data_IF_627527183296
#
_entry.id   IF_627527183296
#
_cell.length_a   1.000
_cell.length_b   1.000
_cell.length_c   1.000
_cell.angle_alpha   90.00
_cell.angle_beta   90.00
_cell.angle_gamma   90.00
#
_symmetry.space_group_name_H-M   'P 1'
#
loop_
_entity.id
_entity.type
_entity.pdbx_description
1 polymer ?
#
# COMPACT_ATOMS: atom_id res chain seq x y z
N UNK A 1 8.45 3.38 17.27
CA UNK A 1 7.16 3.85 16.17
C UNK A 1 8.18 4.20 15.08
N UNK A 2 8.66 5.10 14.66
CA UNK A 2 9.40 5.74 13.75
C UNK A 2 9.95 4.33 12.66
N UNK A 3 10.48 3.30 13.45
CA UNK A 3 10.56 2.33 12.61
C UNK A 3 9.89 1.44 11.85
N UNK A 4 8.78 1.35 12.73
CA UNK A 4 7.18 0.40 12.06
C UNK A 4 7.09 1.42 10.71
N UNK A 5 6.85 2.56 10.93
CA UNK A 5 6.35 3.32 10.13
C UNK A 5 7.35 3.58 8.53
N UNK A 6 9.02 3.23 8.69
CA UNK A 6 9.64 3.26 7.72
C UNK A 6 9.81 2.11 7.23
N UNK A 7 9.45 0.78 8.08
CA UNK A 7 9.53 -0.41 7.31
C UNK A 7 8.13 -0.65 6.84
N UNK A 8 7.11 -0.03 7.15
CA UNK A 8 5.74 -0.35 6.37
C UNK A 8 5.93 0.43 4.90
N UNK A 9 6.34 1.68 5.22
CA UNK A 9 6.74 2.27 3.55
C UNK A 9 7.90 1.57 3.17
N UNK A 10 8.65 1.16 3.23
CA UNK A 10 9.87 0.24 2.62
C UNK A 10 9.16 -1.26 1.75
N UNK A 11 7.98 -2.02 2.90
CA UNK A 11 7.12 -3.28 2.03
C UNK A 11 6.35 -2.46 1.18
N UNK A 12 5.75 -1.48 1.05
CA UNK A 12 5.12 -1.28 0.14
C UNK A 12 5.63 -0.82 -1.34
N UNK A 13 6.60 -0.19 -0.95
CA UNK A 13 7.99 0.56 -1.95
C UNK A 13 8.48 -0.83 -2.52
N UNK A 14 8.81 -1.83 -2.26
CA UNK A 14 9.05 -2.94 -2.38
C UNK A 14 7.88 -4.01 -3.14
N UNK A 15 6.89 -3.91 -2.68
CA UNK A 15 5.70 -4.20 -3.23
C UNK A 15 5.64 -3.85 -5.06
N UNK A 16 5.65 -2.48 -4.97
CA UNK A 16 5.16 -1.74 -6.43
C UNK A 16 6.38 -2.33 -7.16
N UNK A 17 7.77 -1.84 -6.68
CA UNK A 17 8.90 -2.47 -7.20
C UNK A 17 8.52 -3.78 -8.61
N UNK A 18 8.16 -4.86 -7.53
CA UNK A 18 8.24 -5.83 -8.09
C UNK A 18 6.99 -6.51 -8.83
N UNK A 19 5.91 -5.36 -8.35
CA UNK A 19 4.78 -5.75 -9.82
C UNK A 19 4.99 -5.23 -11.11
N UNK A 20 5.93 -3.27 -10.75
CA UNK A 20 6.64 -3.01 -11.30
C UNK A 20 7.49 -3.87 -12.76
N UNK A 21 8.24 -4.43 -11.91
CA UNK A 21 9.27 -5.28 -12.99
C UNK A 21 8.79 -6.71 -13.24
N UNK A 22 7.23 -7.53 -12.11
CA UNK A 22 6.77 -8.45 -13.59
C UNK A 22 5.72 -8.05 -14.68
N UNK A 23 5.19 -6.40 -14.51
CA UNK A 23 4.29 -5.71 -15.41
C UNK A 23 5.53 -5.84 -16.44
N UNK A 24 6.61 -5.35 -16.59
CA UNK A 24 7.77 -5.50 -17.78
C UNK A 24 8.11 -6.86 -18.23
N UNK A 25 8.16 -7.89 -17.37
CA UNK A 25 8.44 -8.99 -17.45
C UNK A 25 7.29 -9.69 -18.42
N UNK A 26 6.14 -9.78 -18.06
CA UNK A 26 5.01 -10.05 -19.39
C UNK A 26 4.59 -9.05 -20.76
N UNK A 27 5.72 -7.59 -20.21
CA UNK A 27 4.73 -7.05 -21.53
C UNK A 27 6.14 -7.48 -22.37
N UNK A 28 7.54 -7.54 -22.23
CA UNK A 28 8.35 -8.28 -22.96
C UNK A 28 7.73 -9.39 -23.94
N UNK A 29 7.09 -10.46 -22.73
CA UNK A 29 6.62 -11.55 -23.80
C UNK A 29 5.88 -11.37 -25.18
N UNK A 30 5.31 -10.01 -25.15
CA UNK A 30 4.82 -9.75 -26.08
C UNK A 30 5.54 -9.44 -27.43
N UNK A 31 6.83 -8.87 -26.76
CA UNK A 31 7.45 -8.70 -28.26
C UNK A 31 8.52 -9.62 -28.31
N UNK A 32 8.44 -10.65 -27.67
CA UNK A 32 9.27 -12.01 -28.54
C UNK A 32 8.28 -13.25 -29.03
N UNK A 33 6.72 -13.21 -29.16
CA UNK A 33 6.11 -13.44 -29.95
C UNK A 33 5.86 -14.93 -28.58
N UNK A 34 6.15 -14.81 -27.60
CA UNK A 34 5.38 -16.02 -26.33
C UNK A 34 4.27 -15.53 -25.82
N UNK A 35 3.75 -14.70 -25.81
CA UNK A 35 2.83 -13.49 -25.43
C UNK A 35 1.30 -14.43 -25.09
N UNK A 36 0.57 -15.13 -24.66
CA UNK A 36 -0.82 -15.83 -24.58
C UNK A 36 -1.72 -15.07 -23.61
N UNK A 37 -3.30 -15.73 -24.04
CA UNK A 37 -3.70 -15.13 -22.84
C UNK A 37 -3.21 -14.87 -21.26
N UNK A 38 -2.63 -16.02 -20.96
CA UNK A 38 -1.92 -15.92 -19.47
C UNK A 38 -1.64 -14.76 -19.13
N UNK A 39 -0.65 -14.38 -20.05
CA UNK A 39 0.58 -13.37 -19.65
C UNK A 39 -0.53 -12.23 -19.58
N UNK A 40 -1.29 -11.97 -20.72
CA UNK A 40 -2.61 -11.12 -20.49
C UNK A 40 -3.20 -10.40 -19.28
N UNK A 41 -3.70 -11.66 -18.73
CA UNK A 41 -4.26 -11.54 -17.58
C UNK A 41 -3.43 -11.37 -16.26
N UNK A 42 -2.32 -12.17 -16.32
CA UNK A 42 -1.37 -11.92 -15.24
C UNK A 42 -0.97 -9.84 -15.31
N UNK A 43 -0.87 -9.59 -16.30
CA UNK A 43 0.13 -8.36 -16.96
C UNK A 43 -1.28 -7.42 -16.47
N UNK A 44 -2.34 -7.37 -16.47
CA UNK A 44 -3.58 -7.10 -16.40
C UNK A 44 -3.95 -6.90 -14.75
N UNK A 45 -3.89 -8.17 -13.98
CA UNK A 45 -3.87 -8.26 -12.38
C UNK A 45 -2.39 -7.45 -12.09
N UNK A 46 -1.54 -7.21 -12.63
CA UNK A 46 -0.08 -6.65 -12.20
C UNK A 46 -0.47 -5.27 -12.36
N UNK A 47 -1.04 -4.39 -13.37
CA UNK A 47 -1.36 -3.30 -13.88
C UNK A 47 -2.46 -2.40 -12.42
N UNK A 48 -3.26 -3.58 -12.61
CA UNK A 48 -4.22 -2.77 -11.50
C UNK A 48 -3.80 -3.04 -9.89
N UNK A 49 -3.00 -3.88 -9.49
CA UNK A 49 -2.34 -3.94 -8.42
C UNK A 49 -1.54 -2.68 -8.25
N UNK A 50 -0.78 -2.44 -9.38
CA UNK A 50 0.27 -1.45 -9.23
C UNK A 50 -0.80 0.11 -8.78
N UNK A 51 -1.49 0.04 -9.53
CA UNK A 51 -2.32 1.47 -9.38
C UNK A 51 -2.87 1.62 -8.82
N UNK A 52 -3.66 0.76 -8.04
CA UNK A 52 -4.17 0.45 -6.63
C UNK A 52 -2.89 0.76 -5.02
N UNK A 53 -1.87 -0.12 -5.34
CA UNK A 53 -0.70 -0.25 -4.39
C UNK A 53 -0.19 1.89 -4.51
N UNK A 54 -0.19 2.14 -5.33
CA UNK A 54 0.40 3.44 -5.82
C UNK A 54 -0.42 4.48 -4.99
N UNK A 55 -2.08 4.61 -4.81
CA UNK A 55 -2.84 5.15 -4.47
C UNK A 55 -2.84 4.98 -2.82
N UNK A 56 -2.28 3.44 -2.49
CA UNK A 56 -2.35 2.87 -1.18
C UNK A 56 -1.35 3.67 -0.75
N UNK A 57 -0.07 3.95 -1.06
CA UNK A 57 1.27 4.37 -0.76
C UNK A 57 0.96 5.85 -0.16
N UNK A 58 -0.03 6.71 -1.36
CA UNK A 58 -0.38 7.74 -0.96
C UNK A 58 -0.87 7.73 0.45
N UNK A 59 -1.72 6.76 0.46
CA UNK A 59 -3.21 7.03 1.66
C UNK A 59 -2.14 6.53 3.15
N UNK A 60 -0.85 5.75 2.84
CA UNK A 60 0.47 5.26 3.74
C UNK A 60 0.89 6.64 4.59
N UNK A 61 1.72 7.31 3.48
CA UNK A 61 2.10 8.21 4.27
C UNK A 61 1.27 9.60 4.55
N UNK A 62 -0.15 9.66 4.00
CA UNK A 62 -1.05 10.82 5.13
C UNK A 62 -1.17 10.60 6.27
N UNK A 63 -1.76 8.86 6.40
CA UNK A 63 -1.52 8.51 7.52
C UNK A 63 -0.45 8.32 8.49
N UNK A 64 0.61 7.90 8.36
CA UNK A 64 1.75 8.04 8.82
C UNK A 64 2.03 9.90 9.36
N UNK A 65 1.93 10.63 8.56
CA UNK A 65 1.70 12.46 8.97
C UNK A 65 0.79 12.36 9.80
N UNK A 66 -0.22 12.35 10.21
CA UNK A 66 -1.39 12.37 11.01
C UNK A 66 -1.20 11.57 12.40
N UNK A 67 -0.27 10.10 12.54
CA UNK A 67 -0.37 9.79 13.59
C UNK A 67 1.03 10.36 14.17
N UNK A 68 2.38 10.87 12.68
CA UNK A 68 3.38 11.45 14.03
C UNK A 68 3.48 13.24 14.40
N UNK A 69 1.78 14.26 13.92
CA UNK A 69 1.23 14.76 14.25
C UNK A 69 0.55 15.32 15.60
N UNK A 70 0.21 13.90 15.82
CA UNK A 70 -1.21 13.86 17.00
C UNK A 70 -0.06 13.59 18.39
N UNK A 71 -0.22 14.67 19.31
CA UNK A 71 -0.01 14.31 20.68
C UNK A 71 -0.04 12.95 21.28
N UNK A 72 0.72 12.37 22.13
CA UNK A 72 0.48 11.16 23.13
C UNK A 72 -0.65 11.42 23.72
N UNK A 73 -1.03 12.96 24.12
CA UNK A 73 -2.11 13.01 25.24
C UNK A 73 -3.03 12.80 24.00
N UNK A 74 -3.09 13.51 22.74
CA UNK A 74 -4.33 13.51 22.21
C UNK A 74 -4.80 12.34 21.66
N UNK A 75 -3.69 11.74 21.21
CA UNK A 75 -3.73 10.04 20.80
C UNK A 75 -4.57 9.40 22.14
N UNK A 76 -4.61 9.44 22.86
CA UNK A 76 -4.86 9.03 24.48
C UNK A 76 -6.42 9.40 24.57
N UNK A 77 -6.43 10.83 24.57
CA UNK A 77 -7.82 11.18 24.90
C UNK A 77 -9.05 10.57 23.66
N UNK A 78 -8.52 10.96 22.55
CA UNK A 78 -9.48 9.94 21.34
C UNK A 78 -9.21 9.06 21.63
N UNK A 79 -8.48 7.91 21.83
CA UNK A 79 -8.56 6.57 22.40
C UNK A 79 -9.56 6.16 23.00
N UNK A 80 -9.68 7.38 24.59
CA UNK A 80 -10.61 7.51 25.50
C UNK A 80 -11.90 7.50 25.11
N UNK A 81 -11.83 8.33 24.42
CA UNK A 81 -13.22 9.07 23.53
C UNK A 81 -13.87 8.03 22.60
N UNK A 82 -13.25 7.33 22.06
CA UNK A 82 -14.14 6.11 20.94
C UNK A 82 -14.10 4.86 22.51
N UNK A 83 -13.31 4.36 23.33
CA UNK A 83 -13.68 3.47 24.41
C UNK A 83 -15.12 3.90 25.08
N UNK A 84 -15.32 4.72 25.32
CA UNK A 84 -16.52 5.20 26.26
C UNK A 84 -17.31 5.53 25.34
N UNK A 85 -17.54 5.36 24.08
CA UNK A 85 -18.57 5.39 22.86
C UNK A 85 -19.03 3.86 22.72
N UNK A 86 -18.57 2.85 23.32
CA UNK A 86 -18.49 1.55 22.68
C UNK A 86 -18.84 1.12 23.75
N UNK A 87 -18.47 1.51 25.59
CA UNK A 87 -18.92 0.93 26.45
C UNK A 87 -20.67 1.45 27.40
N UNK A 88 -20.83 2.37 26.30
CA UNK A 88 -22.28 3.14 26.80
C UNK A 88 -23.05 2.58 25.67
N UNK A 89 -23.42 0.60 25.74
CA UNK A 89 -24.23 -0.18 25.09
C UNK A 89 -24.35 -1.35 25.91
#
# INVERSE_FOLDING_TARGET
NCDNFNEAKLKQILLLFFLLLASVFFASLAMINEFGAIDLVFLMICLLLLVMGAINLGLLFKQIRILKSFSKEEMKEFLSLRMKKYTKV
#
